data_IF_678058046347
#
_entry.id   IF_678058046347
#
_cell.length_a   1.000
_cell.length_b   1.000
_cell.length_c   1.000
_cell.angle_alpha   90.00
_cell.angle_beta   90.00
_cell.angle_gamma   90.00
#
_symmetry.space_group_name_H-M   'P 1'
#
loop_
_entity.id
_entity.type
_entity.pdbx_description
1 polymer ?
#
# COMPACT_ATOMS: atom_id res chain seq x y z
N UNK A 1 73.26 24.47 28.26
CA UNK A 1 71.58 24.40 28.25
C UNK A 1 70.86 24.83 26.95
N UNK A 2 69.66 24.61 26.46
CA UNK A 2 69.10 25.06 24.88
C UNK A 2 68.39 26.19 25.58
N UNK A 3 68.82 27.15 24.88
CA UNK A 3 67.78 28.95 24.72
C UNK A 3 66.62 27.98 23.67
N UNK A 4 65.33 28.41 24.49
CA UNK A 4 64.26 27.69 23.42
C UNK A 4 63.74 28.94 22.49
N UNK A 5 63.55 29.12 21.11
CA UNK A 5 63.18 30.11 20.62
C UNK A 5 61.95 30.85 21.46
N UNK A 6 62.11 31.95 22.09
CA UNK A 6 60.80 32.89 21.80
C UNK A 6 59.66 33.35 20.68
N UNK A 7 58.97 33.58 21.09
CA UNK A 7 57.50 33.32 19.92
C UNK A 7 57.69 34.83 18.89
N UNK A 8 57.73 34.30 17.58
CA UNK A 8 57.58 35.30 16.47
C UNK A 8 57.01 36.44 16.80
N UNK A 9 57.35 37.79 16.74
CA UNK A 9 56.53 38.98 16.90
C UNK A 9 55.75 38.53 15.67
N UNK A 10 54.15 39.06 15.58
CA UNK A 10 53.43 39.25 15.04
C UNK A 10 54.02 40.44 13.76
N UNK A 11 54.02 39.77 11.70
CA UNK A 11 54.12 40.70 11.36
C UNK A 11 53.65 41.90 11.45
N UNK A 12 54.41 43.07 10.92
CA UNK A 12 53.91 44.50 11.29
C UNK A 12 52.37 45.03 10.92
N UNK A 13 52.26 44.12 9.28
CA UNK A 13 50.84 44.18 9.05
C UNK A 13 49.81 43.78 9.57
N UNK A 14 50.03 42.76 10.77
CA UNK A 14 48.67 42.38 11.70
C UNK A 14 48.79 43.23 13.15
N UNK A 15 50.10 43.80 13.16
CA UNK A 15 50.14 44.71 14.37
C UNK A 15 48.96 46.06 14.05
N UNK A 16 49.66 46.73 12.67
CA UNK A 16 49.22 48.07 12.14
C UNK A 16 47.46 47.32 11.58
N UNK A 17 46.94 46.70 11.30
CA UNK A 17 45.44 45.84 11.23
C UNK A 17 44.73 46.15 12.72
N UNK A 18 45.28 45.23 13.90
CA UNK A 18 45.04 45.47 15.07
C UNK A 18 44.92 46.84 15.75
N UNK A 19 45.35 47.29 15.07
CA UNK A 19 45.03 48.93 15.49
C UNK A 19 44.40 49.77 14.45
N UNK A 20 44.08 49.40 13.56
CA UNK A 20 42.99 49.81 12.56
C UNK A 20 41.61 49.51 12.96
N UNK A 21 42.00 48.13 13.97
CA UNK A 21 40.42 47.61 14.46
C UNK A 21 40.01 48.15 15.75
N UNK A 22 41.18 48.29 16.85
CA UNK A 22 41.29 49.16 17.93
C UNK A 22 40.62 50.50 17.72
N UNK A 23 41.05 51.60 17.30
CA UNK A 23 40.73 52.57 16.57
C UNK A 23 39.42 52.57 16.10
N UNK A 24 38.94 51.50 15.23
CA UNK A 24 37.28 51.85 14.85
C UNK A 24 36.21 51.45 15.52
N UNK A 25 36.12 52.41 16.32
CA UNK A 25 34.90 52.30 17.38
C UNK A 25 33.53 52.45 16.79
N UNK A 26 33.61 50.82 17.07
CA UNK A 26 31.78 50.35 16.07
C UNK A 26 30.05 51.29 16.91
N UNK A 27 29.97 52.00 16.17
CA UNK A 27 28.80 52.81 16.76
C UNK A 27 27.44 51.68 17.25
N UNK A 28 27.03 51.40 17.93
CA UNK A 28 25.73 50.37 17.40
C UNK A 28 24.63 51.82 16.79
N UNK A 29 23.19 50.85 16.56
CA UNK A 29 22.28 51.44 15.70
C UNK A 29 21.46 52.30 16.83
N UNK A 30 21.64 52.31 18.19
CA UNK A 30 21.25 52.76 18.94
C UNK A 30 21.91 54.31 19.62
N UNK A 31 23.56 54.31 19.48
CA UNK A 31 24.30 54.90 19.35
C UNK A 31 24.41 55.88 18.77
N UNK A 32 23.71 55.71 17.23
CA UNK A 32 23.90 56.12 15.66
C UNK A 32 22.60 57.19 16.26
N UNK A 33 21.62 56.55 16.79
CA UNK A 33 20.02 57.29 16.90
C UNK A 33 20.64 58.47 18.09
N UNK A 34 21.27 57.88 18.96
CA UNK A 34 21.18 59.29 20.37
C UNK A 34 22.07 60.58 19.65
N UNK A 35 23.25 60.16 18.58
CA UNK A 35 23.95 61.21 17.93
C UNK A 35 23.36 62.11 17.44
N UNK A 36 22.32 61.56 16.29
CA UNK A 36 21.54 61.94 15.16
C UNK A 36 20.68 62.75 16.11
N UNK A 37 20.22 62.51 17.22
CA UNK A 37 19.30 63.49 17.87
C UNK A 37 19.81 64.40 18.62
N UNK A 38 20.94 64.22 19.04
CA UNK A 38 21.87 65.15 19.98
C UNK A 38 22.07 66.50 18.68
N UNK A 39 22.77 66.32 17.79
CA UNK A 39 22.92 66.97 16.37
C UNK A 39 21.80 67.80 16.14
N UNK A 40 20.65 67.27 15.90
CA UNK A 40 19.46 68.24 16.06
C UNK A 40 18.95 69.02 16.91
N UNK A 41 19.08 68.89 17.97
CA UNK A 41 18.84 69.39 19.84
C UNK A 41 19.55 70.99 19.11
N UNK A 42 20.75 70.63 18.76
CA UNK A 42 21.31 72.27 18.42
C UNK A 42 21.96 72.34 19.54
N UNK A 43 21.97 71.58 20.86
CA UNK A 43 23.22 72.07 22.07
C UNK A 43 23.89 72.36 22.16
N UNK A 44 25.03 71.31 21.00
CA UNK A 44 26.35 71.53 20.96
C UNK A 44 26.57 71.76 19.39
N UNK A 45 27.57 72.33 19.00
CA UNK A 45 28.02 72.99 17.85
C UNK A 45 28.11 70.99 16.89
N UNK A 46 27.82 71.09 16.01
CA UNK A 46 28.13 69.88 14.96
C UNK A 46 29.83 68.88 15.41
N UNK A 47 30.40 70.18 14.70
CA UNK A 47 32.08 69.81 15.18
C UNK A 47 32.34 69.04 16.81
N UNK A 48 31.90 69.79 17.47
CA UNK A 48 32.16 69.41 18.72
C UNK A 48 31.50 68.12 19.21
N UNK A 49 30.06 68.04 18.69
CA UNK A 49 29.70 66.66 19.16
C UNK A 49 30.68 65.37 18.06
N UNK A 50 30.57 65.52 16.72
CA UNK A 50 31.40 64.76 16.40
C UNK A 50 32.83 64.85 16.92
N UNK A 51 33.93 65.24 17.35
CA UNK A 51 35.14 65.63 18.38
C UNK A 51 34.76 64.45 19.37
N UNK A 52 34.04 64.79 20.47
CA UNK A 52 33.61 63.59 21.40
C UNK A 52 33.23 62.33 21.17
N UNK A 53 32.25 62.11 20.48
CA UNK A 53 31.90 60.69 19.74
C UNK A 53 32.67 60.61 19.21
N UNK A 54 33.85 60.86 18.33
CA UNK A 54 34.97 60.36 17.34
C UNK A 54 34.68 59.62 16.41
N UNK A 55 33.52 60.64 15.74
CA UNK A 55 32.89 60.51 14.15
C UNK A 55 33.50 61.47 13.01
N UNK A 56 33.29 61.48 12.54
CA UNK A 56 33.48 62.69 10.92
C UNK A 56 32.47 63.30 11.06
N UNK A 57 32.42 64.44 10.51
CA UNK A 57 31.23 65.58 10.75
C UNK A 57 30.61 64.64 9.58
N UNK A 58 31.11 64.22 8.25
CA UNK A 58 30.26 63.44 7.07
C UNK A 58 29.41 62.72 7.42
N UNK A 59 30.10 61.92 8.73
CA UNK A 59 29.40 60.47 8.88
C UNK A 59 27.99 60.87 9.42
N UNK A 60 28.21 61.63 10.40
CA UNK A 60 27.17 62.87 11.16
C UNK A 60 25.78 63.11 10.09
N UNK A 61 26.08 63.93 8.63
CA UNK A 61 25.34 64.29 7.91
C UNK A 61 24.78 63.15 7.59
N UNK A 62 25.56 62.43 6.75
CA UNK A 62 24.91 61.27 6.35
C UNK A 62 23.90 60.08 6.91
N UNK A 63 24.09 60.22 8.29
CA UNK A 63 23.03 59.38 9.25
C UNK A 63 21.99 60.32 9.74
N UNK A 64 22.65 61.51 10.16
CA UNK A 64 20.89 62.53 9.88
C UNK A 64 20.02 62.84 9.10
N UNK A 65 20.72 62.57 7.49
CA UNK A 65 19.84 62.56 6.20
C UNK A 65 19.12 61.27 5.78
N UNK A 66 19.36 60.02 6.60
CA UNK A 66 18.89 58.79 6.31
C UNK A 66 17.91 58.90 7.44
N UNK A 67 18.16 59.12 8.93
CA UNK A 67 17.48 58.97 9.69
C UNK A 67 15.72 60.01 9.45
N UNK A 68 16.22 61.38 8.67
CA UNK A 68 15.33 62.00 8.62
C UNK A 68 14.13 62.13 7.17
N UNK A 69 15.28 61.32 6.32
CA UNK A 69 14.57 60.58 5.04
C UNK A 69 13.58 59.40 5.72
N UNK A 70 13.85 58.61 6.28
CA UNK A 70 13.27 57.10 7.11
C UNK A 70 12.15 57.69 7.74
N UNK A 71 12.26 58.86 8.38
CA UNK A 71 11.38 59.36 9.62
C UNK A 71 10.08 59.89 8.26
N UNK A 72 10.77 60.53 7.21
CA UNK A 72 9.70 61.49 6.76
C UNK A 72 8.95 60.10 5.53
N UNK A 73 8.95 59.10 5.21
CA UNK A 73 8.86 57.98 4.83
C UNK A 73 7.94 57.30 5.49
N UNK A 74 8.37 57.07 6.64
CA UNK A 74 7.05 56.06 7.84
C UNK A 74 6.09 57.39 8.26
N UNK A 75 6.18 58.91 8.20
CA UNK A 75 5.27 59.52 8.48
C UNK A 75 4.25 59.98 6.85
N UNK A 76 5.01 59.93 6.46
CA UNK A 76 3.91 59.95 4.72
C UNK A 76 3.16 58.83 4.79
N UNK A 77 3.18 57.69 5.57
CA UNK A 77 2.17 56.60 5.36
C UNK A 77 2.80 55.45 4.77
N UNK A 78 4.11 55.68 4.12
CA UNK A 78 5.11 54.15 3.32
C UNK A 78 5.01 52.71 4.49
N UNK A 79 3.53 52.48 4.66
CA UNK A 79 3.25 51.14 5.83
C UNK A 79 3.98 49.87 5.03
N UNK A 80 5.14 50.02 4.22
CA UNK A 80 5.78 48.34 4.03
C UNK A 80 5.85 47.65 5.81
N UNK A 81 4.97 47.21 6.23
CA UNK A 81 5.14 47.02 7.80
C UNK A 81 5.41 45.63 7.28
N UNK A 82 6.43 45.02 7.15
CA UNK A 82 7.16 43.87 6.51
C UNK A 82 7.28 42.80 7.84
N UNK A 83 5.85 42.70 8.64
CA UNK A 83 6.38 41.65 10.10
C UNK A 83 4.95 41.94 11.37
N UNK A 84 3.99 43.19 11.05
CA UNK A 84 3.34 43.26 11.47
C UNK A 84 1.79 43.31 11.38
N UNK A 85 1.41 43.08 10.51
CA UNK A 85 -0.25 43.13 10.19
C UNK A 85 -0.84 42.14 10.67
N UNK A 86 -2.59 42.11 11.33
CA UNK A 86 -3.37 40.88 11.28
C UNK A 86 -3.47 40.51 10.17
N UNK A 87 -3.45 41.29 9.19
CA UNK A 87 -3.35 40.86 7.78
C UNK A 87 -2.39 39.88 7.55
N UNK A 88 -1.17 39.30 8.54
CA UNK A 88 -0.32 38.60 7.40
C UNK A 88 -0.74 37.39 8.67
N UNK A 89 -1.18 37.31 9.70
CA UNK A 89 -1.79 36.18 10.52
C UNK A 89 -3.03 35.62 9.83
N UNK A 90 -3.80 36.43 9.39
CA UNK A 90 -4.99 36.51 8.49
C UNK A 90 -4.31 34.99 7.54
N UNK A 91 -3.44 35.87 6.51
CA UNK A 91 -3.09 35.18 5.23
C UNK A 91 -2.24 34.19 5.80
N UNK A 92 -1.16 33.87 6.91
CA UNK A 92 -0.77 32.61 7.46
C UNK A 92 -1.82 31.41 7.78
N UNK A 93 -3.04 31.79 8.16
CA UNK A 93 -3.80 31.05 8.82
C UNK A 93 -5.14 30.43 7.59
N UNK A 94 -5.19 31.42 6.32
CA UNK A 94 -5.41 30.88 5.24
C UNK A 94 -5.06 30.13 4.33
N UNK A 95 -3.67 30.50 4.70
CA UNK A 95 -2.31 29.54 3.76
C UNK A 95 -2.56 28.22 4.87
N UNK A 96 -2.39 28.37 5.58
CA UNK A 96 -2.69 26.61 6.28
C UNK A 96 -3.97 26.46 5.79
N UNK A 97 -4.69 26.78 6.15
CA UNK A 97 -6.56 26.26 5.62
C UNK A 97 -6.63 25.72 4.42
N UNK A 98 -6.25 25.78 3.99
CA UNK A 98 -5.54 26.06 1.88
C UNK A 98 -4.98 25.13 2.05
N UNK A 99 -3.36 24.60 2.76
CA UNK A 99 -2.69 23.68 2.50
C UNK A 99 -3.45 22.69 3.15
N UNK A 100 -4.25 22.14 4.14
CA UNK A 100 -5.30 21.38 4.53
C UNK A 100 -6.02 20.77 3.78
N UNK A 101 -6.78 21.67 3.32
CA UNK A 101 -7.86 21.46 1.68
C UNK A 101 -7.11 20.91 0.94
N UNK A 102 -6.29 21.55 0.55
CA UNK A 102 -5.45 20.88 -0.85
C UNK A 102 -4.95 18.93 -0.74
N UNK A 103 -4.32 19.22 0.71
CA UNK A 103 -3.90 17.99 0.83
C UNK A 103 -5.09 17.00 1.13
N UNK A 104 -6.13 17.20 1.85
CA UNK A 104 -7.45 16.42 1.72
C UNK A 104 -7.80 16.07 -0.06
N UNK A 105 -7.93 16.92 -0.49
CA UNK A 105 -8.32 16.52 -2.08
C UNK A 105 -7.20 16.21 -2.73
N UNK A 106 -5.86 16.54 -2.70
CA UNK A 106 -5.28 15.27 -3.45
C UNK A 106 -5.04 13.94 -2.73
N UNK A 107 -5.07 13.79 -1.90
CA UNK A 107 -5.62 12.18 -0.93
C UNK A 107 -6.78 11.43 -1.61
N UNK A 108 -7.69 12.37 -2.03
CA UNK A 108 -9.32 12.12 -2.48
C UNK A 108 -9.14 11.61 -3.87
N UNK A 109 -8.13 12.91 -4.65
CA UNK A 109 -8.19 12.06 -5.89
C UNK A 109 -6.84 10.79 -6.27
N UNK A 110 -5.89 10.18 -5.57
CA UNK A 110 -4.83 9.56 -5.40
C UNK A 110 -6.37 8.39 -5.02
N UNK A 111 -7.31 8.32 -4.41
CA UNK A 111 -8.03 7.05 -3.96
C UNK A 111 -8.89 6.91 -5.15
N UNK A 112 -9.63 7.93 -5.46
CA UNK A 112 -10.40 7.48 -6.33
C UNK A 112 -9.67 7.27 -7.98
N UNK A 113 -8.15 7.84 -7.86
CA UNK A 113 -7.61 7.22 -9.07
C UNK A 113 -7.61 5.59 -9.15
N UNK A 114 -7.07 5.49 -7.54
CA UNK A 114 -6.51 3.63 -7.67
C UNK A 114 -7.91 2.95 -7.48
N UNK A 115 -9.05 3.69 -6.82
CA UNK A 115 -10.37 2.90 -7.18
C UNK A 115 -10.84 2.80 -9.03
N UNK A 116 -10.77 3.40 -9.79
CA UNK A 116 -10.78 3.74 -11.14
C UNK A 116 -9.61 2.52 -11.70
N UNK A 117 -8.49 2.74 -11.40
CA UNK A 117 -7.26 1.51 -11.95
C UNK A 117 -7.72 0.38 -11.70
N UNK A 118 -8.55 -0.49 -10.43
CA UNK A 118 -8.46 -1.11 -9.97
C UNK A 118 -10.10 -1.69 -10.21
N UNK A 119 -10.63 -0.69 -10.41
CA UNK A 119 -12.00 -1.54 -10.46
C UNK A 119 -12.85 -1.71 -9.18
N UNK A 120 -12.32 -1.22 -8.17
CA UNK A 120 -12.70 -1.63 -6.61
C UNK A 120 -13.88 -1.13 -6.52
N UNK A 121 -14.58 -1.61 -5.76
CA UNK A 121 -16.22 -1.28 -4.91
C UNK A 121 -17.17 -2.10 -5.94
N UNK A 122 -16.74 -2.99 -6.80
CA UNK A 122 -17.72 -3.20 -7.54
C UNK A 122 -19.12 -4.66 -6.89
N UNK A 123 -20.10 -4.56 -7.13
CA UNK A 123 -20.45 -5.49 -6.81
C UNK A 123 -20.20 -7.09 -6.61
N UNK A 124 -19.94 -8.32 -6.20
CA UNK A 124 -19.46 -9.20 -6.41
C UNK A 124 -17.82 -9.24 -6.47
N UNK A 125 -16.86 -8.02 -6.51
CA UNK A 125 -15.75 -8.32 -6.73
C UNK A 125 -15.18 -9.03 -5.64
N UNK A 126 -13.98 -9.61 -5.68
CA UNK A 126 -12.94 -10.60 -5.39
C UNK A 126 -12.10 -9.74 -5.65
N UNK A 127 -11.34 -9.68 -4.00
CA UNK A 127 -10.07 -8.53 -3.26
C UNK A 127 -8.95 -9.94 -3.64
N UNK A 128 -7.89 -9.85 -4.31
CA UNK A 128 -6.73 -10.65 -3.74
C UNK A 128 -6.08 -10.12 -2.75
N UNK A 129 -4.95 -11.14 -2.23
CA UNK A 129 -4.27 -11.03 -0.81
C UNK A 129 -3.25 -9.38 -1.15
N UNK A 130 -2.84 -9.01 -1.94
CA UNK A 130 -2.22 -8.10 -2.48
C UNK A 130 -3.04 -7.01 -2.49
N UNK A 131 -3.62 -7.00 -3.61
CA UNK A 131 -5.17 -5.61 -3.11
C UNK A 131 -5.56 -5.34 -1.60
N UNK A 132 -5.74 -6.55 -1.10
CA UNK A 132 -6.33 -6.33 0.24
C UNK A 132 -5.31 -5.54 1.11
N UNK A 133 -4.32 -5.91 1.18
CA UNK A 133 -2.49 -5.39 1.96
C UNK A 133 -2.60 -4.14 1.58
N UNK A 134 -2.90 -3.79 0.63
CA UNK A 134 -2.67 -2.13 -0.78
C UNK A 134 -3.50 -1.92 0.46
N UNK A 135 -5.16 -1.88 0.46
CA UNK A 135 -6.10 -0.85 1.39
C UNK A 135 -5.93 -1.20 2.48
N UNK A 136 -5.42 -1.97 3.38
CA UNK A 136 -4.69 -1.77 4.62
C UNK A 136 -4.01 -0.83 4.38
N UNK A 137 -3.03 -0.51 4.00
CA UNK A 137 -1.87 0.10 4.11
C UNK A 137 -2.09 1.69 3.84
N UNK A 138 -3.24 1.47 3.02
CA UNK A 138 -4.07 2.88 2.35
C UNK A 138 -4.85 3.69 3.48
N UNK A 139 -5.47 2.78 4.44
CA UNK A 139 -6.49 3.29 5.66
C UNK A 139 -5.68 3.43 6.67
N UNK A 140 -4.07 2.84 7.04
CA UNK A 140 -3.30 2.94 7.68
C UNK A 140 -2.86 4.58 7.66
N UNK A 141 -2.42 4.86 6.62
CA UNK A 141 -1.94 5.97 6.12
C UNK A 141 -2.50 6.94 5.57
N UNK A 142 -3.90 6.78 5.76
CA UNK A 142 -4.95 7.77 5.50
C UNK A 142 -4.67 8.63 6.93
N UNK A 143 -4.63 10.62 6.64
CA UNK A 143 -4.83 11.11 7.44
C UNK A 143 -6.61 11.03 8.08
N UNK A 144 -7.69 10.82 6.76
CA UNK A 144 -8.83 10.61 7.07
C UNK A 144 -9.39 9.61 7.98
N UNK A 145 -10.22 9.75 8.18
CA UNK A 145 -10.99 8.70 8.85
C UNK A 145 -11.36 7.60 8.16
N UNK A 146 -11.19 6.29 8.85
CA UNK A 146 -11.30 4.73 8.43
C UNK A 146 -12.90 4.94 7.48
N UNK A 147 -13.67 5.46 7.57
CA UNK A 147 -15.15 5.09 7.29
C UNK A 147 -14.88 6.32 5.66
N UNK A 148 -14.39 7.88 5.83
CA UNK A 148 -14.27 8.41 4.44
C UNK A 148 -13.66 8.03 3.87
N UNK A 149 -12.47 7.16 3.94
CA UNK A 149 -11.64 6.49 3.30
C UNK A 149 -11.74 5.18 2.63
N UNK A 150 -13.09 4.08 3.05
CA UNK A 150 -13.58 2.91 2.91
C UNK A 150 -14.61 3.85 2.00
N UNK A 151 -15.28 4.46 2.14
CA UNK A 151 -16.66 5.12 1.45
C UNK A 151 -16.42 5.65 0.16
N UNK A 152 -14.91 6.21 -0.47
CA UNK A 152 -13.91 6.46 -1.44
C UNK A 152 -14.04 5.94 -2.18
N UNK A 153 -13.26 4.82 -1.71
CA UNK A 153 -12.82 3.44 -2.13
C UNK A 153 -14.03 2.28 -2.86
N UNK A 154 -15.23 2.61 -2.05
CA UNK A 154 -16.10 1.54 -1.93
C UNK A 154 -16.32 0.67 -1.57
N UNK A 155 -15.66 0.42 -0.52
CA UNK A 155 -15.70 -1.12 0.43
C UNK A 155 -16.31 -0.68 1.72
N UNK A 156 -17.20 -1.87 1.69
CA UNK A 156 -18.05 -1.81 2.99
C UNK A 156 -17.07 -2.22 3.79
N UNK A 157 -17.33 -1.28 5.64
CA UNK A 157 -16.53 -1.23 6.81
C UNK A 157 -16.61 -2.57 7.03
N UNK A 158 -17.67 -3.51 7.33
CA UNK A 158 -17.99 -4.88 7.68
C UNK A 158 -16.72 -6.09 6.82
N UNK A 159 -16.60 -5.52 5.89
CA UNK A 159 -15.77 -6.43 4.94
C UNK A 159 -14.22 -6.00 4.71
N UNK A 160 -13.84 -4.29 4.94
CA UNK A 160 -12.94 -4.18 5.70
C UNK A 160 -11.91 -4.85 7.37
N UNK A 161 -13.07 -4.46 7.91
CA UNK A 161 -12.59 -5.09 9.53
C UNK A 161 -12.11 -6.77 9.48
N UNK A 162 -13.11 -7.59 8.93
CA UNK A 162 -12.95 -8.61 8.30
C UNK A 162 -11.63 -8.88 7.84
N UNK A 163 -10.91 -8.42 6.81
CA UNK A 163 -9.30 -8.93 6.72
C UNK A 163 -8.48 -7.97 7.39
N UNK A 164 -8.92 -6.92 8.03
CA UNK A 164 -8.00 -6.00 9.15
C UNK A 164 -7.59 -7.44 10.27
N UNK A 165 -8.53 -7.52 10.73
CA UNK A 165 -8.74 -9.22 11.57
C UNK A 165 -8.19 -10.24 11.64
N UNK A 166 -8.17 -10.35 10.09
CA UNK A 166 -7.52 -11.83 9.98
C UNK A 166 -6.30 -11.34 9.69
N UNK A 167 -5.65 -9.99 9.03
CA UNK A 167 -4.33 -9.83 8.81
C UNK A 167 -3.70 -9.31 10.60
N UNK A 168 -4.62 -8.85 11.80
CA UNK A 168 -4.05 -8.45 12.72
C UNK A 168 -3.16 -10.09 13.22
N UNK A 169 -4.56 -11.36 13.10
CA UNK A 169 -4.12 -12.48 13.54
C UNK A 169 -2.93 -13.44 12.83
N UNK A 170 -3.10 -13.23 11.54
CA UNK A 170 -2.30 -14.24 10.47
C UNK A 170 -0.90 -13.45 9.98
N UNK A 171 -0.78 -12.08 9.86
CA UNK A 171 -0.57 -11.28 9.00
C UNK A 171 -0.88 -11.22 7.75
N UNK A 172 0.30 -11.33 6.49
CA UNK A 172 -0.48 -11.47 5.13
C UNK A 172 -0.79 -12.54 4.44
N UNK A 173 -0.33 -13.56 4.96
CA UNK A 173 -0.88 -15.03 5.29
C UNK A 173 -2.51 -14.79 5.53
N UNK A 174 -3.08 -14.57 6.79
CA UNK A 174 -4.26 -14.44 6.80
C UNK A 174 -4.96 -13.50 5.32
N UNK A 175 -4.66 -12.94 4.42
CA UNK A 175 -5.39 -12.07 3.36
C UNK A 175 -6.06 -12.78 2.35
N UNK A 176 -5.12 -14.15 2.46
CA UNK A 176 -5.52 -15.40 1.03
C UNK A 176 -6.65 -15.49 1.49
N UNK A 177 -7.40 -15.93 0.61
CA UNK A 177 -8.39 -16.66 0.03
C UNK A 177 -8.74 -18.22 0.44
N UNK A 178 -9.53 -18.46 1.77
CA UNK A 178 -9.34 -19.71 2.26
C UNK A 178 -10.75 -20.95 1.55
N UNK A 179 -9.96 -21.99 0.97
CA UNK A 179 -10.71 -23.04 0.59
C UNK A 179 -11.97 -23.22 1.17
N UNK A 180 -13.56 -22.43 0.86
CA UNK A 180 -14.68 -22.26 2.02
C UNK A 180 -14.61 -23.97 1.48
N UNK A 181 -14.31 -25.21 2.01
CA UNK A 181 -14.97 -26.62 1.32
C UNK A 181 -15.39 -26.77 2.90
N UNK A 182 -16.62 -27.59 3.15
CA UNK A 182 -16.77 -28.12 4.00
C UNK A 182 -16.15 -29.24 4.45
N UNK A 183 -15.29 -29.30 5.75
CA UNK A 183 -14.07 -30.20 6.49
C UNK A 183 -14.99 -32.13 5.86
N UNK A 184 -16.29 -31.92 5.84
CA UNK A 184 -16.84 -33.65 5.63
C UNK A 184 -18.20 -32.88 5.15
N UNK A 185 -18.33 -33.94 3.71
CA UNK A 185 -19.58 -33.97 2.51
C UNK A 185 -20.21 -35.01 3.60
N UNK A 186 -21.34 -34.75 3.57
CA UNK A 186 -22.36 -35.81 4.20
C UNK A 186 -22.49 -36.64 3.23
N UNK A 187 -22.02 -36.92 2.04
CA UNK A 187 -22.40 -37.88 1.15
C UNK A 187 -21.07 -38.50 0.68
N UNK A 188 -19.86 -38.47 1.79
CA UNK A 188 -18.44 -38.44 1.19
C UNK A 188 -18.51 -40.17 2.35
N UNK A 189 -18.01 -41.14 1.58
CA UNK A 189 -18.16 -42.20 2.16
C UNK A 189 -17.00 -42.40 3.33
N UNK A 190 -17.18 -43.02 4.21
CA UNK A 190 -16.16 -43.02 5.61
C UNK A 190 -14.79 -43.69 4.86
N UNK A 191 -13.84 -43.22 5.32
CA UNK A 191 -12.26 -43.80 4.96
C UNK A 191 -12.01 -45.31 5.20
N UNK A 192 -12.71 -46.03 6.45
CA UNK A 192 -12.87 -47.41 6.64
C UNK A 192 -13.76 -48.09 5.69
N UNK A 193 -14.73 -47.44 5.21
CA UNK A 193 -15.42 -48.25 5.02
C UNK A 193 -15.02 -48.44 2.89
N UNK A 194 -14.36 -46.93 3.09
CA UNK A 194 -13.48 -46.84 1.40
C UNK A 194 -12.24 -48.11 1.62
N UNK A 195 -11.18 -48.19 2.75
CA UNK A 195 -10.36 -49.39 2.46
C UNK A 195 -11.07 -50.69 2.25
N UNK A 196 -12.19 -50.79 2.93
CA UNK A 196 -12.81 -52.44 2.78
C UNK A 196 -13.31 -52.16 1.30
N UNK A 197 -13.31 -51.44 0.85
CA UNK A 197 -14.36 -51.64 -0.91
C UNK A 197 -12.38 -51.89 -1.88
N UNK A 198 -11.75 -51.37 -0.98
CA UNK A 198 -10.52 -51.16 -2.05
C UNK A 198 -10.00 -52.91 -1.96
N UNK A 199 -10.06 -52.88 -0.46
CA UNK A 199 -9.51 -54.37 -0.19
C UNK A 199 -10.35 -55.77 -0.67
N UNK A 200 -11.63 -55.46 -1.29
CA UNK A 200 -12.37 -56.49 -1.76
C UNK A 200 -12.23 -56.05 -3.30
N UNK A 201 -11.64 -55.44 -3.91
CA UNK A 201 -11.09 -54.91 -5.22
C UNK A 201 -9.86 -55.98 -5.32
N UNK A 202 -8.96 -55.54 -4.43
CA UNK A 202 -7.51 -56.55 -4.71
C UNK A 202 -7.70 -58.14 -4.41
N UNK A 203 -8.60 -58.46 -3.70
CA UNK A 203 -8.93 -59.80 -3.49
C UNK A 203 -9.81 -60.46 -4.34
N UNK A 204 -10.65 -59.70 -5.57
CA UNK A 204 -11.62 -60.43 -6.51
C UNK A 204 -11.24 -59.04 -7.65
N UNK A 205 -10.16 -59.31 -8.49
CA UNK A 205 -9.64 -58.41 -9.05
C UNK A 205 -10.07 -58.46 -10.95
N UNK A 206 -11.30 -59.35 -10.75
CA UNK A 206 -12.32 -59.60 -11.96
C UNK A 206 -13.38 -59.00 -11.82
N UNK A 207 -13.85 -58.43 -10.89
CA UNK A 207 -14.75 -58.12 -10.64
C UNK A 207 -15.19 -56.42 -11.45
N UNK A 208 -15.94 -56.43 -11.84
CA UNK A 208 -15.99 -54.85 -12.46
C UNK A 208 -16.30 -53.81 -11.40
N UNK A 209 -16.14 -52.72 -11.24
CA UNK A 209 -17.28 -51.62 -10.73
C UNK A 209 -18.47 -51.77 -9.98
N UNK A 210 -19.47 -51.97 -11.14
CA UNK A 210 -20.36 -52.57 -10.88
C UNK A 210 -21.22 -53.73 -9.85
N UNK A 211 -20.14 -54.98 -10.63
CA UNK A 211 -19.97 -55.88 -9.52
C UNK A 211 -19.62 -56.11 -8.12
N UNK A 212 -18.81 -55.49 -8.25
CA UNK A 212 -17.85 -54.62 -6.78
C UNK A 212 -18.81 -53.93 -5.69
N UNK A 213 -19.72 -53.24 -6.66
CA UNK A 213 -20.42 -52.43 -5.41
C UNK A 213 -22.01 -52.91 -5.08
N UNK A 214 -22.38 -54.01 -6.39
CA UNK A 214 -23.43 -55.34 -5.42
C UNK A 214 -23.06 -56.39 -4.75
N UNK A 215 -21.35 -56.51 -4.97
CA UNK A 215 -21.23 -57.64 -3.69
C UNK A 215 -20.67 -56.73 -2.39
N UNK A 216 -20.20 -56.01 -2.53
CA UNK A 216 -20.15 -54.93 -1.34
C UNK A 216 -21.30 -54.83 -0.56
N UNK A 217 -22.66 -54.05 -1.49
CA UNK A 217 -23.34 -54.16 -0.77
C UNK A 217 -24.46 -55.45 0.29
N UNK A 218 -24.04 -56.39 -0.67
CA UNK A 218 -24.60 -57.68 -0.06
C UNK A 218 -23.52 -58.35 0.74
N UNK A 219 -22.58 -58.03 0.82
CA UNK A 219 -21.81 -58.69 1.81
C UNK A 219 -21.34 -58.05 3.15
N UNK A 220 -21.53 -56.78 2.67
CA UNK A 220 -21.05 -55.43 3.84
C UNK A 220 -22.11 -54.75 4.66
N UNK A 221 -23.64 -55.53 3.73
CA UNK A 221 -24.97 -54.64 4.09
C UNK A 221 -24.78 -53.05 4.27
N UNK A 222 -23.60 -52.44 3.29
CA UNK A 222 -23.37 -50.89 3.50
C UNK A 222 -23.79 -50.93 1.52
N UNK A 223 -24.58 -49.94 1.58
CA UNK A 223 -24.92 -49.42 -0.18
C UNK A 223 -23.86 -48.56 -0.84
N UNK A 224 -23.37 -48.64 -1.36
CA UNK A 224 -22.43 -47.91 -2.40
C UNK A 224 -22.88 -47.74 -3.44
N UNK A 225 -22.72 -47.01 -4.30
CA UNK A 225 -23.20 -46.45 -6.17
C UNK A 225 -21.82 -47.09 -6.60
N UNK A 226 -21.94 -47.68 -8.00
CA UNK A 226 -21.34 -48.03 -9.22
C UNK A 226 -20.12 -46.94 -9.56
N UNK A 227 -20.96 -45.90 -9.37
CA UNK A 227 -19.92 -44.83 -9.79
C UNK A 227 -19.36 -44.30 -8.94
N UNK A 228 -19.42 -44.43 -7.34
CA UNK A 228 -18.44 -44.25 -6.34
C UNK A 228 -17.71 -44.82 -5.93
N UNK A 229 -17.65 -46.72 -6.45
CA UNK A 229 -16.72 -47.35 -6.18
C UNK A 229 -15.95 -47.11 -7.61
N UNK A 230 -16.09 -47.24 -8.75
CA UNK A 230 -15.57 -46.80 -10.08
C UNK A 230 -14.74 -45.68 -9.57
N UNK A 231 -14.87 -44.64 -8.71
CA UNK A 231 -13.97 -43.28 -8.40
C UNK A 231 -13.12 -43.75 -7.71
N UNK A 232 -13.47 -44.58 -6.70
CA UNK A 232 -12.52 -45.18 -5.34
C UNK A 232 -11.46 -45.58 -6.37
N UNK A 233 -11.83 -47.16 -7.36
CA UNK A 233 -10.97 -47.77 -8.15
C UNK A 233 -9.79 -46.71 -9.03
N UNK A 234 -10.67 -45.94 -9.63
CA UNK A 234 -9.73 -44.73 -10.45
C UNK A 234 -8.94 -43.94 -10.01
N UNK A 235 -9.09 -43.47 -8.80
CA UNK A 235 -7.82 -42.89 -7.65
C UNK A 235 -6.77 -43.88 -7.85
N UNK A 236 -7.41 -44.79 -6.99
CA UNK A 236 -5.70 -45.94 -6.69
C UNK A 236 -5.41 -46.83 -8.05
N UNK A 237 -5.27 -45.89 -9.31
CA UNK A 237 -5.49 -46.62 -10.08
C UNK A 237 -5.54 -48.68 -10.51
N UNK A 238 -6.85 -48.94 -9.92
CA UNK A 238 -7.21 -50.31 -9.96
C UNK A 238 -8.53 -50.87 -11.04
N UNK A 239 -8.77 -49.56 -11.79
CA UNK A 239 -9.38 -50.05 -12.78
C UNK A 239 -8.82 -50.97 -13.96
N UNK A 240 -9.03 -52.12 -14.05
CA UNK A 240 -8.87 -53.08 -15.25
C UNK A 240 -9.23 -53.14 -16.11
N UNK A 241 -8.47 -52.45 -16.79
CA UNK A 241 -8.60 -52.57 -18.39
C UNK A 241 -9.38 -53.66 -19.06
N UNK A 242 -10.26 -53.71 -19.40
CA UNK A 242 -10.91 -55.12 -19.57
C UNK A 242 -9.85 -55.41 -21.06
N UNK A 243 -9.24 -57.28 -20.78
CA UNK A 243 -8.99 -58.26 -21.11
C UNK A 243 -10.09 -57.58 -23.04
N UNK A 244 -10.51 -57.32 -23.46
CA UNK A 244 -11.26 -57.14 -24.61
C UNK A 244 -10.64 -58.28 -26.08
N UNK A 245 -11.22 -59.19 -26.51
CA UNK A 245 -10.95 -59.76 -27.20
C UNK A 245 -11.81 -58.88 -28.40
N UNK A 246 -10.89 -58.06 -29.04
CA UNK A 246 -12.10 -57.62 -30.12
C UNK A 246 -12.68 -58.22 -31.73
N UNK A 247 -14.14 -59.06 -31.12
CA UNK A 247 -14.31 -59.55 -32.62
C UNK A 247 -14.42 -58.37 -33.26
N UNK A 248 -13.74 -58.64 -34.52
CA UNK A 248 -14.28 -57.70 -35.99
C UNK A 248 -15.71 -58.01 -36.34
N UNK A 249 -16.27 -56.90 -36.92
CA UNK A 249 -17.90 -57.40 -37.66
C UNK A 249 -16.93 -57.61 -39.20
N UNK A 250 -17.53 -59.30 -39.49
CA UNK A 250 -17.34 -59.29 -40.87
C UNK A 250 -17.70 -58.04 -42.11
N UNK A 251 -17.32 -57.94 -43.38
CA UNK A 251 -17.83 -57.10 -44.16
C UNK A 251 -19.20 -57.43 -44.21
N UNK A 252 -19.74 -58.80 -44.51
CA UNK A 252 -21.24 -59.39 -44.91
C UNK A 252 -22.11 -60.28 -43.96
N UNK A 253 -23.01 -60.13 -43.41
CA UNK A 253 -23.57 -60.94 -42.80
C UNK A 253 -23.86 -62.62 -43.68
N UNK A 254 -23.63 -63.70 -42.83
CA UNK A 254 -24.19 -65.06 -43.22
C UNK A 254 -25.12 -65.28 -44.26
N UNK A 255 -26.29 -64.85 -42.98
CA UNK A 255 -27.44 -64.93 -44.07
C UNK A 255 -28.04 -63.89 -44.41
N UNK A 256 -28.09 -63.58 -46.16
CA UNK A 256 -29.13 -62.35 -46.60
C UNK A 256 -30.46 -62.52 -46.65
N UNK A 257 -30.64 -61.41 -45.80
CA UNK A 257 -32.22 -60.83 -45.44
C UNK A 257 -32.89 -60.35 -46.95
N UNK A 258 -33.78 -61.44 -47.12
CA UNK A 258 -34.55 -61.00 -48.82
C UNK A 258 -35.88 -60.79 -48.49
N UNK A 259 -36.28 -60.44 -47.36
CA UNK A 259 -38.05 -59.61 -46.99
C UNK A 259 -37.71 -59.07 -45.47
N UNK A 260 -38.73 -58.02 -45.32
CA UNK A 260 -38.21 -57.59 -43.99
C UNK A 260 -38.93 -58.34 -43.13
N UNK A 261 -38.36 -58.24 -41.91
CA UNK A 261 -38.59 -59.44 -40.60
C UNK A 261 -37.55 -60.72 -40.64
N UNK A 262 -36.96 -60.82 -41.53
CA UNK A 262 -36.02 -62.07 -41.25
C UNK A 262 -34.33 -61.98 -40.26
N UNK A 263 -34.37 -60.70 -40.07
CA UNK A 263 -33.14 -60.41 -39.19
C UNK A 263 -33.48 -59.36 -38.09
N UNK A 264 -33.07 -59.48 -37.08
CA UNK A 264 -33.27 -58.62 -35.62
C UNK A 264 -31.76 -58.64 -35.32
N UNK A 265 -31.58 -57.54 -34.66
CA UNK A 265 -30.22 -56.62 -34.30
C UNK A 265 -30.49 -56.13 -33.04
N UNK A 266 -29.51 -56.39 -32.44
CA UNK A 266 -29.68 -55.34 -30.99
C UNK A 266 -27.73 -55.12 -30.98
N UNK A 267 -27.69 -54.52 -30.62
CA UNK A 267 -25.87 -53.25 -30.72
C UNK A 267 -26.23 -53.56 -29.48
N UNK A 268 -24.76 -54.34 -28.94
CA UNK A 268 -24.12 -54.39 -27.74
C UNK A 268 -22.49 -54.38 -27.76
N UNK A 269 -22.07 -52.90 -26.74
CA UNK A 269 -20.72 -52.42 -26.94
C UNK A 269 -19.90 -53.45 -26.01
N UNK A 270 -20.51 -54.23 -25.20
CA UNK A 270 -19.73 -55.32 -24.24
C UNK A 270 -20.49 -56.44 -24.44
N UNK A 271 -20.23 -57.41 -24.41
CA UNK A 271 -20.69 -58.98 -23.90
C UNK A 271 -19.83 -59.66 -23.20
N UNK A 272 -19.99 -59.83 -21.91
CA UNK A 272 -19.19 -60.79 -21.43
C UNK A 272 -19.62 -62.47 -21.63
N UNK A 273 -18.81 -62.96 -22.16
CA UNK A 273 -19.02 -64.13 -22.41
C UNK A 273 -18.68 -64.87 -21.71
N UNK A 274 -19.07 -65.74 -20.69
CA UNK A 274 -18.96 -66.93 -19.87
C UNK A 274 -18.74 -67.98 -20.42
N UNK A 275 -17.27 -68.72 -20.63
CA UNK A 275 -17.28 -70.29 -21.14
C UNK A 275 -16.48 -71.35 -20.35
#
# INVERSE_FOLDING_TARGET
>A
MRQKAGPQKPAAEQVIKDIRLATRKHHSTEDKIRIVLEGLRGEDSIAALCRREGIAESLNYSWSKEFLEAGKKRLAGDTARAATSDEVKVLSRETRDLKEVVAEQALELRLLKKKHDRGWGRRGMRYPASEKLEIIRIVEQSHLPVKQTLDKLGIPRPTFYRWYNRFLSRGVDGLEDRHSAPSRVWNRIPDDVRERIIDMALEQTELSPRELAVRFTDTESYFVSEASVYRLLKVHDLITSPAFIVIKAGDEFKDKTTRPNLLWQTDFTYLKVIG
#
